data_IF_802978610475
#
_entry.id   IF_802978610475
#
_cell.length_a   1.000
_cell.length_b   1.000
_cell.length_c   1.000
_cell.angle_alpha   90.00
_cell.angle_beta   90.00
_cell.angle_gamma   90.00
#
_symmetry.space_group_name_H-M   'P 1'
#
loop_
_entity.id
_entity.type
_entity.pdbx_description
1 polymer ?
#
# COMPACT_ATOMS: atom_id res chain seq x y z
N UNK A 1 23.68 11.59 6.16
CA UNK A 1 22.06 10.88 5.80
C UNK A 1 21.56 9.81 6.53
N UNK A 2 20.32 10.29 7.65
CA UNK A 2 20.62 10.04 8.72
C UNK A 2 19.07 8.66 8.56
N UNK A 3 17.97 8.77 7.64
CA UNK A 3 17.14 7.85 7.39
C UNK A 3 17.45 7.82 5.39
N UNK A 4 17.22 6.37 5.05
CA UNK A 4 16.35 6.90 3.38
C UNK A 4 15.57 5.55 3.09
N UNK A 5 14.79 5.35 2.65
CA UNK A 5 13.69 4.70 1.75
C UNK A 5 14.87 3.29 1.35
N UNK A 6 14.73 2.09 1.86
CA UNK A 6 15.86 1.08 1.70
C UNK A 6 15.39 0.40 -0.20
N UNK A 7 13.78 0.99 -0.36
CA UNK A 7 13.21 0.73 -1.39
C UNK A 7 12.51 1.51 -2.47
N UNK A 8 11.86 1.70 -2.59
CA UNK A 8 10.77 2.63 -3.34
C UNK A 8 10.77 3.99 -2.85
N UNK A 9 10.77 5.23 -3.41
CA UNK A 9 10.38 6.18 -2.93
C UNK A 9 8.61 6.28 -2.66
N UNK A 10 8.03 6.91 -1.71
CA UNK A 10 6.92 7.03 -1.15
C UNK A 10 5.54 6.95 -2.40
N UNK A 11 5.68 8.00 -3.34
CA UNK A 11 4.72 8.25 -4.30
C UNK A 11 4.88 7.27 -5.11
N UNK A 12 6.27 6.42 -5.53
CA UNK A 12 6.39 5.39 -6.20
C UNK A 12 5.27 3.89 -5.76
N UNK A 13 5.23 3.88 -4.46
CA UNK A 13 4.70 2.53 -3.88
C UNK A 13 3.27 2.86 -4.15
N UNK A 14 2.80 4.44 -3.52
CA UNK A 14 1.22 4.42 -3.93
C UNK A 14 0.85 3.95 -5.56
N UNK A 15 1.63 5.13 -6.25
CA UNK A 15 1.43 4.88 -7.80
C UNK A 15 1.48 3.11 -8.54
N UNK A 16 2.37 2.27 -7.94
CA UNK A 16 2.03 0.21 -8.40
C UNK A 16 1.20 0.25 -7.34
N UNK A 17 0.33 0.64 -6.31
CA UNK A 17 -0.64 0.06 -5.47
C UNK A 17 -1.81 0.49 -6.20
N UNK A 18 -1.69 1.55 -6.70
CA UNK A 18 -3.09 2.05 -7.42
C UNK A 18 -3.06 1.31 -8.36
N UNK A 19 -2.09 1.20 -9.28
CA UNK A 19 -2.32 -0.08 -10.54
C UNK A 19 -2.75 -1.20 -10.61
N UNK A 20 -2.46 -1.82 -9.24
CA UNK A 20 -2.91 -3.22 -9.21
C UNK A 20 -4.14 -3.37 -8.39
N UNK A 21 -4.54 -2.48 -8.07
CA UNK A 21 -5.95 -2.06 -7.45
C UNK A 21 -6.76 -1.65 -8.82
N UNK A 22 -6.55 -1.40 -10.19
CA UNK A 22 -7.35 -0.88 -10.91
C UNK A 22 -7.37 0.82 -10.47
N UNK A 23 -6.70 1.35 -10.00
CA UNK A 23 -6.95 3.21 -10.03
C UNK A 23 -6.09 3.83 -11.05
N UNK A 24 -6.76 4.98 -11.06
CA UNK A 24 -6.31 5.86 -12.60
C UNK A 24 -4.86 6.65 -11.91
N UNK A 25 -3.85 7.03 -12.76
CA UNK A 25 -2.70 7.91 -12.40
C UNK A 25 -3.19 9.13 -12.11
N UNK A 26 -2.92 9.98 -11.06
CA UNK A 26 -1.50 9.78 -10.70
C UNK A 26 -2.02 9.05 -9.44
N UNK A 27 -1.81 7.74 -8.55
CA UNK A 27 -2.32 7.05 -7.92
C UNK A 27 -2.34 7.02 -6.32
N UNK A 28 -1.41 8.11 -5.89
CA UNK A 28 -1.89 8.93 -4.19
C UNK A 28 -2.81 9.46 -4.29
N UNK A 29 -3.31 10.31 -4.98
CA UNK A 29 -4.70 10.66 -4.21
C UNK A 29 -6.07 9.87 -5.02
N UNK A 30 -5.60 8.91 -6.03
CA UNK A 30 -7.22 8.05 -6.29
C UNK A 30 -7.05 6.84 -4.83
N UNK A 31 -6.17 6.34 -4.99
CA UNK A 31 -5.63 5.62 -3.48
C UNK A 31 -5.91 6.17 -2.04
N UNK A 32 -5.68 7.56 -1.87
CA UNK A 32 -6.51 8.22 -0.78
C UNK A 32 -7.95 8.23 -0.68
N UNK A 33 -8.39 8.80 -1.79
CA UNK A 33 -10.19 8.56 -2.00
C UNK A 33 -10.64 7.30 -1.74
N UNK A 34 -10.24 6.42 -2.41
CA UNK A 34 -10.91 5.20 -1.90
C UNK A 34 -10.64 4.57 -0.72
N UNK A 35 -9.43 5.11 -0.09
CA UNK A 35 -9.26 4.69 0.98
C UNK A 35 -10.34 5.75 2.18
N UNK A 36 -10.73 6.33 1.44
CA UNK A 36 -11.68 7.27 2.59
C UNK A 36 -12.98 6.73 2.42
N UNK A 37 -13.54 5.64 1.24
CA UNK A 37 -14.82 5.07 1.79
C UNK A 37 -14.89 3.59 1.88
N UNK A 38 -13.52 2.98 1.93
CA UNK A 38 -13.31 1.83 2.36
C UNK A 38 -13.23 1.20 3.86
N UNK A 39 -13.24 0.33 4.35
CA UNK A 39 -13.09 -0.06 5.32
C UNK A 39 -11.74 -0.67 5.90
N UNK A 40 -11.42 0.61 6.90
CA UNK A 40 -10.23 0.09 7.21
C UNK A 40 -9.62 -1.19 8.36
N UNK A 41 -10.15 -1.50 8.97
CA UNK A 41 -10.82 -2.64 9.30
C UNK A 41 -10.97 -4.46 8.62
N UNK A 42 -10.93 -4.07 7.03
CA UNK A 42 -10.86 -5.19 6.46
C UNK A 42 -10.19 -5.76 6.08
N UNK A 43 -8.52 -5.59 6.05
CA UNK A 43 -7.47 -6.25 5.85
C UNK A 43 -6.83 -5.97 6.63
N UNK A 44 -5.82 -6.86 7.26
CA UNK A 44 -4.44 -6.66 8.55
C UNK A 44 -3.40 -7.04 7.39
N UNK A 45 -2.73 -6.21 6.75
CA UNK A 45 -1.46 -5.79 6.45
C UNK A 45 -0.29 -5.55 7.09
N UNK A 46 0.68 -6.60 7.14
CA UNK A 46 1.99 -6.14 7.81
C UNK A 46 2.12 -4.85 7.79
N UNK A 47 2.68 -4.32 9.16
CA UNK A 47 3.12 -2.94 9.21
C UNK A 47 4.78 -3.68 9.38
N UNK A 48 5.39 -3.44 8.25
CA UNK A 48 6.78 -3.40 8.15
C UNK A 48 7.77 -2.47 9.07
N UNK A 49 8.49 -2.48 10.21
CA UNK A 49 9.29 -2.06 10.79
C UNK A 49 8.50 -1.44 12.01
N UNK A 50 7.40 -1.81 13.08
CA UNK A 50 6.92 -2.02 14.08
C UNK A 50 7.61 -2.59 15.21
N UNK A 51 8.97 -1.77 15.88
CA UNK A 51 9.32 -2.43 16.69
C UNK A 51 11.22 -2.77 16.37
N UNK A 52 11.66 -2.44 15.39
CA UNK A 52 13.10 -2.69 14.92
C UNK A 52 14.16 -0.98 15.42
N UNK A 53 14.93 -1.43 15.66
CA UNK A 53 15.86 -0.51 16.25
C UNK A 53 16.39 0.46 14.88
N UNK A 54 16.30 0.04 13.93
CA UNK A 54 16.75 0.73 12.48
C UNK A 54 15.77 1.26 12.20
N UNK A 55 15.93 3.29 11.84
CA UNK A 55 14.92 4.16 11.36
C UNK A 55 14.62 3.97 9.68
N UNK A 56 14.84 2.62 9.13
CA UNK A 56 14.81 2.22 7.87
C UNK A 56 13.23 2.55 7.24
N UNK A 57 12.79 2.76 6.36
CA UNK A 57 11.51 2.07 5.94
C UNK A 57 11.35 1.17 4.71
N UNK A 58 10.87 -0.24 4.27
CA UNK A 58 10.51 -0.95 3.35
C UNK A 58 9.06 -1.00 2.82
N UNK A 59 9.01 -0.78 1.39
CA UNK A 59 7.60 -0.54 1.16
C UNK A 59 7.04 -2.06 0.30
N UNK A 60 8.20 -2.82 0.56
CA UNK A 60 7.82 -4.24 -0.33
C UNK A 60 7.47 -5.21 -0.09
N UNK A 61 7.04 -6.07 1.30
CA UNK A 61 6.34 -6.55 1.71
C UNK A 61 4.97 -6.22 1.85
N UNK A 62 4.58 -4.69 2.23
CA UNK A 62 3.50 -4.49 2.08
C UNK A 62 2.78 -4.86 0.58
N UNK A 63 3.49 -4.26 -0.46
CA UNK A 63 3.07 -4.22 -2.28
C UNK A 63 2.56 -5.87 -1.99
N UNK A 64 3.57 -6.83 -1.43
CA UNK A 64 3.20 -7.56 -2.19
C UNK A 64 2.21 -8.17 -0.87
N UNK A 65 1.75 -8.15 0.17
CA UNK A 65 0.63 -8.34 0.71
C UNK A 65 -0.64 -7.55 0.28
N UNK A 66 -0.76 -6.67 -0.43
CA UNK A 66 -2.15 -5.84 -0.94
C UNK A 66 -2.25 -6.42 -2.48
N UNK A 67 -1.10 -6.91 -3.36
CA UNK A 67 -1.54 -7.60 -4.08
C UNK A 67 -2.31 -9.18 -4.00
N UNK A 68 -1.94 -9.85 -3.27
CA UNK A 68 -2.09 -11.07 -2.60
C UNK A 68 -3.68 -10.95 -2.37
N UNK A 69 -3.95 -9.62 -1.23
CA UNK A 69 -5.31 -9.79 -0.54
C UNK A 69 -6.54 -9.21 -2.08
N UNK A 70 -5.79 -8.20 -2.84
CA UNK A 70 -6.23 -7.77 -3.79
C UNK A 70 -7.00 -8.90 -4.97
N UNK A 71 -5.70 -10.14 -5.24
CA UNK A 71 -6.23 -11.17 -6.27
C UNK A 71 -7.61 -12.05 -5.46
N UNK A 72 -7.12 -12.08 -4.36
CA UNK A 72 -7.81 -13.58 -3.78
C UNK A 72 -9.68 -12.98 -3.73
N UNK A 73 -9.37 -11.69 -3.62
CA UNK A 73 -11.14 -10.76 -3.65
C UNK A 73 -11.89 -10.01 -4.83
N UNK A 74 -10.97 -10.66 -5.82
CA UNK A 74 -11.73 -10.11 -7.29
C UNK A 74 -12.42 -10.27 -7.38
N UNK A 75 -13.91 -9.52 -7.96
CA UNK A 75 -13.34 -8.47 -8.69
C UNK A 75 -13.93 -7.39 -6.97
N UNK A 76 -12.53 -5.78 -6.79
CA UNK A 76 -12.69 -4.94 -6.09
C UNK A 76 -14.17 -4.27 -5.74
N UNK A 77 -14.68 -4.29 -4.68
CA UNK A 77 -15.40 -3.27 -3.93
C UNK A 77 -14.94 -1.70 -3.74
N UNK A 78 -16.28 -1.24 -3.32
CA UNK A 78 -16.20 0.39 -3.00
C UNK A 78 -15.66 0.26 -1.30
N UNK A 79 -15.60 -1.22 -0.88
CA UNK A 79 -15.40 -1.16 0.80
C UNK A 79 -14.19 -2.15 0.55
N UNK A 80 -13.67 -2.49 -0.56
CA UNK A 80 -12.15 -2.72 -0.10
C UNK A 80 -11.18 -2.13 -0.30
#
# INVERSE_FOLDING_TARGET
RWATTIDDALGEAFDKTAKMLGLPYPGGPNVEKAAATGDAARFAFPRPMKGSAQPDFSFSGLKTAVRQAATAIAPLSDQD
#
